data_IF_416999850403
#
_entry.id   IF_416999850403
#
_cell.length_a   1.000
_cell.length_b   1.000
_cell.length_c   1.000
_cell.angle_alpha   90.00
_cell.angle_beta   90.00
_cell.angle_gamma   90.00
#
_symmetry.space_group_name_H-M   'P 1'
#
loop_
_entity.id
_entity.type
_entity.pdbx_description
1 polymer ?
#
# COMPACT_ATOMS: atom_id res chain seq x y z
N UNK A 1 13.45 -2.24 -3.00
CA UNK A 1 14.39 -1.34 -3.32
C UNK A 1 14.64 -1.03 -5.17
N UNK A 2 15.12 -0.12 -5.21
CA UNK A 2 15.22 0.24 -7.16
C UNK A 2 16.48 -0.73 -7.77
N UNK A 3 17.54 -1.53 -6.62
CA UNK A 3 17.90 -2.38 -7.20
C UNK A 3 17.35 -3.56 -7.95
N UNK A 4 16.66 -4.27 -7.23
CA UNK A 4 15.54 -4.73 -6.91
C UNK A 4 14.79 -5.12 -7.95
N UNK A 5 13.85 -3.73 -8.20
CA UNK A 5 12.69 -3.64 -9.26
C UNK A 5 13.89 -3.42 -10.56
N UNK A 6 14.95 -2.68 -10.87
CA UNK A 6 15.62 -3.33 -11.73
C UNK A 6 16.32 -4.83 -12.34
N UNK A 7 16.53 -5.59 -11.45
CA UNK A 7 16.62 -6.93 -11.39
C UNK A 7 15.14 -7.62 -11.59
N UNK A 8 14.11 -7.40 -11.32
CA UNK A 8 13.34 -7.94 -11.63
C UNK A 8 11.88 -7.79 -12.55
N UNK A 9 12.26 -6.58 -12.99
CA UNK A 9 11.05 -5.92 -14.09
C UNK A 9 11.54 -5.92 -15.55
N UNK A 10 11.47 -6.00 -16.72
CA UNK A 10 11.95 -5.30 -17.92
C UNK A 10 11.98 -4.14 -17.70
N UNK A 11 13.09 -3.79 -18.44
CA UNK A 11 13.34 -2.34 -18.21
C UNK A 11 12.48 -1.07 -18.40
N UNK A 12 11.44 -0.97 -19.52
CA UNK A 12 10.57 0.01 -19.62
C UNK A 12 9.41 -0.23 -18.64
N UNK A 13 9.09 -1.11 -17.91
CA UNK A 13 8.30 -1.34 -16.85
C UNK A 13 9.11 -0.33 -15.29
N UNK A 14 10.29 -0.78 -15.52
CA UNK A 14 10.91 -0.30 -13.96
C UNK A 14 11.07 1.00 -14.50
N UNK A 15 11.63 1.97 -15.70
CA UNK A 15 11.37 3.24 -16.30
C UNK A 15 9.85 3.72 -15.56
N UNK A 16 8.85 3.05 -16.18
CA UNK A 16 7.56 3.99 -16.36
C UNK A 16 7.09 3.67 -14.67
N UNK A 17 7.33 2.65 -14.06
CA UNK A 17 7.09 2.64 -12.69
C UNK A 17 8.18 3.81 -11.84
N UNK A 18 9.50 4.30 -11.78
CA UNK A 18 10.20 4.98 -11.57
C UNK A 18 9.12 6.27 -11.66
N UNK A 19 8.89 7.01 -13.12
CA UNK A 19 8.19 7.76 -12.66
C UNK A 19 6.81 8.01 -12.24
N UNK A 20 6.02 6.66 -12.04
CA UNK A 20 4.68 7.35 -10.73
C UNK A 20 5.45 7.41 -9.58
N UNK A 21 6.85 6.56 -9.05
CA UNK A 21 7.35 7.11 -7.81
C UNK A 21 7.82 8.44 -7.64
N UNK A 22 8.30 8.76 -8.57
CA UNK A 22 9.06 10.49 -8.34
C UNK A 22 8.49 11.31 -8.50
N UNK A 23 7.98 11.02 -10.05
CA UNK A 23 7.30 12.12 -10.59
C UNK A 23 5.79 12.65 -10.13
N UNK A 24 5.29 11.30 -9.61
CA UNK A 24 3.87 11.18 -8.94
C UNK A 24 2.96 10.95 -10.67
N UNK A 25 3.41 10.39 -11.24
CA UNK A 25 2.80 10.58 -12.36
C UNK A 25 1.86 9.41 -12.43
N UNK A 26 1.01 8.92 -13.15
CA UNK A 26 -0.38 8.07 -12.84
C UNK A 26 0.17 6.76 -12.98
N UNK A 27 -0.07 5.62 -12.53
CA UNK A 27 -0.14 4.55 -12.40
C UNK A 27 -0.60 4.00 -13.84
N UNK A 28 0.39 3.47 -15.16
CA UNK A 28 -0.57 2.81 -15.90
C UNK A 28 -1.31 1.51 -15.54
N UNK A 29 -2.49 1.32 -15.73
CA UNK A 29 -2.60 -0.45 -15.83
C UNK A 29 -1.84 -1.46 -16.35
N UNK A 30 -1.62 -0.61 -17.78
CA UNK A 30 -0.88 -1.69 -18.75
C UNK A 30 0.36 -2.41 -18.28
N UNK A 31 1.51 -1.72 -17.36
CA UNK A 31 2.01 -2.46 -16.62
C UNK A 31 2.06 -3.38 -14.70
N UNK A 32 0.77 -3.46 -14.75
CA UNK A 32 0.79 -4.18 -13.48
C UNK A 32 0.80 -5.49 -13.89
N UNK A 33 0.24 -6.17 -14.40
CA UNK A 33 0.45 -7.43 -14.74
C UNK A 33 2.26 -8.01 -14.39
N UNK A 34 3.37 -7.08 -15.43
CA UNK A 34 4.15 -7.14 -15.08
C UNK A 34 5.06 -6.54 -13.78
N UNK A 35 4.41 -6.12 -13.60
CA UNK A 35 4.45 -5.60 -11.97
C UNK A 35 4.51 -6.76 -10.88
N UNK A 36 3.26 -7.53 -10.99
CA UNK A 36 2.83 -8.06 -10.03
C UNK A 36 3.98 -9.35 -10.05
N UNK A 37 3.80 -9.86 -11.65
CA UNK A 37 4.49 -11.66 -11.90
C UNK A 37 6.36 -10.58 -11.39
N UNK A 38 6.91 -9.86 -11.47
CA UNK A 38 7.98 -9.28 -10.93
C UNK A 38 8.46 -9.09 -9.23
N UNK A 39 7.23 -9.02 -8.28
CA UNK A 39 7.37 -9.25 -6.80
C UNK A 39 6.74 -10.54 -6.76
N UNK A 40 6.41 -11.20 -6.93
CA UNK A 40 5.82 -12.91 -6.78
C UNK A 40 6.96 -13.15 -7.20
N UNK A 41 7.87 -12.76 -8.07
CA UNK A 41 9.02 -13.64 -8.43
C UNK A 41 10.20 -13.52 -7.49
N UNK A 42 10.65 -12.06 -7.28
CA UNK A 42 11.51 -11.79 -5.54
C UNK A 42 11.05 -12.38 -4.38
N UNK A 43 9.87 -12.45 -4.13
CA UNK A 43 8.94 -12.73 -3.33
C UNK A 43 9.08 -14.53 -3.03
N UNK A 44 8.92 -15.11 -4.39
CA UNK A 44 9.15 -16.51 -4.11
C UNK A 44 10.81 -16.80 -4.16
N UNK A 45 11.55 -16.09 -4.69
CA UNK A 45 13.00 -16.33 -4.10
C UNK A 45 13.44 -16.14 -3.09
N UNK A 46 12.81 -15.48 -2.32
CA UNK A 46 13.13 -14.96 -1.13
C UNK A 46 12.22 -16.01 -0.04
N UNK A 47 11.57 -16.89 -0.67
CA UNK A 47 11.20 -18.42 0.39
C UNK A 47 9.34 -18.10 0.53
N UNK A 48 9.01 -16.87 0.66
CA UNK A 48 7.52 -16.39 0.16
C UNK A 48 6.63 -17.14 -0.32
N UNK A 49 5.23 -17.42 0.18
CA UNK A 49 4.60 -18.38 -0.06
C UNK A 49 3.01 -17.66 -0.65
N UNK A 50 3.22 -16.54 0.79
CA UNK A 50 1.69 -15.54 0.74
C UNK A 50 2.23 -14.28 0.39
N UNK A 51 0.84 -13.63 0.32
CA UNK A 51 0.94 -12.10 0.14
C UNK A 51 -0.13 -11.34 0.66
N UNK A 52 -0.58 -10.32 1.50
CA UNK A 52 -1.14 -9.36 2.28
C UNK A 52 -0.68 -8.09 1.99
N UNK A 53 -2.60 -7.28 1.41
CA UNK A 53 -2.35 -6.14 0.88
C UNK A 53 -2.43 -5.58 2.73
N UNK A 54 -1.82 -4.71 3.16
CA UNK A 54 -1.20 -4.53 4.11
C UNK A 54 -1.72 -2.98 4.32
N UNK A 55 -2.69 -2.67 5.46
CA UNK A 55 -3.32 -0.98 5.79
C UNK A 55 -3.56 -0.98 7.07
N UNK A 56 -3.77 0.92 7.16
CA UNK A 56 -3.88 0.72 8.91
C UNK A 56 -5.53 1.78 8.90
N UNK A 57 -6.33 1.22 9.08
CA UNK A 57 -7.53 1.29 9.16
C UNK A 57 -7.68 2.13 10.10
N UNK A 58 -9.32 3.08 10.36
CA UNK A 58 -9.70 3.86 10.97
C UNK A 58 -10.25 3.27 12.69
N UNK A 59 -10.01 1.70 12.64
CA UNK A 59 -10.40 0.95 13.57
C UNK A 59 -9.75 0.62 15.00
N UNK A 60 -8.17 1.32 14.72
CA UNK A 60 -6.82 0.76 15.38
C UNK A 60 -6.62 -0.81 14.94
N UNK A 61 -5.06 -0.68 14.95
CA UNK A 61 -4.24 -1.73 14.87
C UNK A 61 -3.83 -1.86 12.76
N UNK A 62 -3.22 -2.92 12.31
CA UNK A 62 -3.00 -2.83 11.60
C UNK A 62 -3.87 -3.94 11.00
N UNK A 63 -4.67 -4.01 9.85
CA UNK A 63 -5.24 -4.61 9.06
C UNK A 63 -4.42 -5.30 7.67
N UNK A 64 -4.77 -6.80 7.41
CA UNK A 64 -4.31 -7.06 6.28
C UNK A 64 -5.00 -8.30 6.10
N UNK A 65 -5.32 -8.53 4.65
CA UNK A 65 -5.91 -9.63 3.85
C UNK A 65 -5.03 -10.88 3.30
N UNK A 66 -4.50 -11.71 3.84
CA UNK A 66 -4.07 -12.95 3.14
C UNK A 66 -4.00 -13.88 2.32
N UNK A 67 -3.42 -14.08 1.07
CA UNK A 67 -3.68 -14.59 0.43
C UNK A 67 -2.53 -15.69 -0.04
N UNK A 68 -2.96 -16.98 -0.78
CA UNK A 68 -1.80 -17.57 -1.02
C UNK A 68 -1.65 -17.55 -2.68
N UNK A 69 0.12 -17.57 -3.03
CA UNK A 69 0.43 -17.33 -4.58
C UNK A 69 -0.22 -18.56 -5.15
N UNK A 70 -1.06 -19.14 -4.71
CA UNK A 70 -1.31 -20.59 -5.53
C UNK A 70 -3.05 -20.86 -5.30
N UNK A 71 -3.27 -21.15 -6.47
CA UNK A 71 -4.43 -20.75 -6.25
C UNK A 71 -4.93 -22.23 -7.52
N UNK A 72 -6.40 -23.21 -7.07
CA UNK A 72 -6.60 -24.08 -8.26
C UNK A 72 -7.12 -23.81 -9.56
N UNK A 73 -6.87 -24.58 -10.74
CA UNK A 73 -6.92 -24.46 -11.63
C UNK A 73 -8.12 -25.10 -12.61
N UNK A 74 -9.33 -25.59 -11.08
CA UNK A 74 -10.32 -25.77 -11.58
C UNK A 74 -10.33 -27.58 -12.40
N UNK A 75 -9.52 -27.97 -12.54
CA UNK A 75 -9.04 -29.55 -13.31
C UNK A 75 -8.80 -30.30 -11.62
N UNK A 76 -8.16 -30.37 -10.99
CA UNK A 76 -7.59 -30.84 -10.38
C UNK A 76 -6.00 -30.64 -9.82
N UNK A 77 -5.21 -29.33 -10.58
CA UNK A 77 -4.31 -29.14 -10.17
C UNK A 77 -4.37 -27.68 -9.65
N UNK A 78 -2.85 -26.77 -9.58
CA UNK A 78 -2.71 -25.50 -9.01
C UNK A 78 -1.75 -24.73 -9.92
N UNK A 79 -2.01 -23.77 -9.73
CA UNK A 79 -1.46 -21.97 -10.65
C UNK A 79 -0.52 -22.05 -9.52
N UNK A 80 0.40 -21.21 -9.99
CA UNK A 80 1.25 -19.48 -9.12
C UNK A 80 -0.01 -19.06 -9.74
N UNK A 81 -0.69 -17.95 -8.93
CA UNK A 81 -0.64 -16.76 -9.58
C UNK A 81 -0.99 -15.04 -8.53
N UNK A 82 -0.32 -14.20 -9.63
CA UNK A 82 -0.51 -13.08 -8.69
C UNK A 82 -0.35 -12.14 -9.91
N UNK A 83 -2.22 -11.69 -10.67
CA UNK A 83 -1.69 -10.65 -11.47
C UNK A 83 -2.06 -9.58 -11.31
N UNK A 84 -1.75 -8.15 -12.11
CA UNK A 84 -2.09 -6.84 -11.38
C UNK A 84 -3.23 -6.57 -11.28
N UNK A 85 -4.29 -7.30 -11.17
CA UNK A 85 -5.70 -6.54 -10.89
C UNK A 85 -5.45 -7.09 -9.15
N UNK A 86 -4.98 -8.76 -9.16
CA UNK A 86 -4.66 -8.72 -7.16
C UNK A 86 -3.68 -7.90 -6.84
N UNK A 87 -2.71 -7.52 -7.25
CA UNK A 87 -1.73 -6.02 -6.82
C UNK A 87 -2.53 -5.04 -6.69
N UNK A 88 -3.39 -4.51 -8.16
CA UNK A 88 -3.33 -2.71 -7.69
C UNK A 88 -4.80 -2.58 -6.66
N UNK A 89 -5.87 -3.74 -6.36
CA UNK A 89 -6.92 -3.22 -6.19
C UNK A 89 -7.30 -4.56 -5.70
N UNK A 90 -8.20 -4.34 -4.32
CA UNK A 90 -9.09 -5.79 -3.39
C UNK A 90 -9.85 -5.15 -2.94
N UNK A 91 -11.27 -5.88 -2.43
CA UNK A 91 -12.35 -5.34 -1.86
C UNK A 91 -12.16 -6.46 -0.65
N UNK A 92 -11.33 -5.69 0.74
CA UNK A 92 -11.33 -6.17 1.97
C UNK A 92 -12.58 -5.58 2.71
N UNK A 93 -13.09 -7.01 3.76
CA UNK A 93 -14.25 -6.74 4.03
C UNK A 93 -13.90 -6.77 5.64
N UNK A 94 -14.81 -6.81 6.93
CA UNK A 94 -14.57 -6.57 8.24
C UNK A 94 -13.44 -7.84 8.88
N UNK A 95 -13.93 -8.98 8.30
CA UNK A 95 -12.92 -10.19 8.28
C UNK A 95 -11.46 -9.76 8.11
N UNK A 96 -10.96 -8.74 7.25
CA UNK A 96 -9.81 -8.38 7.54
C UNK A 96 -9.20 -7.64 8.23
N UNK A 97 -10.23 -6.66 9.26
CA UNK A 97 -9.45 -6.18 10.72
C UNK A 97 -9.39 -7.37 11.91
N UNK A 98 -8.45 -6.62 12.75
CA UNK A 98 -7.93 -7.33 13.95
C UNK A 98 -8.72 -7.54 14.77
N UNK A 99 -9.86 -6.61 14.75
CA UNK A 99 -10.94 -6.58 15.94
C UNK A 99 -12.22 -6.52 15.21
N UNK A 100 -12.61 -8.14 15.31
CA UNK A 100 -14.04 -7.95 14.25
C UNK A 100 -15.09 -7.46 14.75
N UNK A 101 -14.94 -6.12 15.95
CA UNK A 101 -15.88 -5.66 16.68
C UNK A 101 -16.71 -4.73 15.76
N UNK A 102 -17.64 -3.73 16.80
CA UNK A 102 -18.74 -3.05 16.34
C UNK A 102 -18.17 -2.23 14.96
N UNK A 103 -18.84 -2.06 14.53
CA UNK A 103 -18.26 -1.00 12.97
C UNK A 103 -19.85 -0.59 12.36
N UNK A 104 -19.50 0.44 11.69
CA UNK A 104 -20.23 1.44 10.88
C UNK A 104 -20.28 0.80 9.39
N UNK A 105 -20.98 0.25 8.78
CA UNK A 105 -21.82 -0.56 7.65
C UNK A 105 -20.22 0.39 7.04
N UNK A 106 -20.08 1.18 6.31
CA UNK A 106 -19.19 2.02 5.36
C UNK A 106 -17.21 1.65 5.66
N UNK A 107 -17.29 1.39 7.31
CA UNK A 107 -15.74 1.00 7.75
C UNK A 107 -15.94 -0.22 7.51
N UNK A 108 -16.87 -1.16 6.96
CA UNK A 108 -17.01 -2.60 7.16
C UNK A 108 -16.30 -3.16 5.78
N UNK A 109 -16.35 -2.45 4.51
CA UNK A 109 -16.41 -2.72 3.16
C UNK A 109 -15.91 -1.58 2.05
N UNK A 110 -14.99 -1.75 1.50
CA UNK A 110 -14.21 -0.68 0.77
C UNK A 110 -13.02 -1.44 -0.55
N UNK A 111 -13.00 -0.60 -0.46
CA UNK A 111 -11.20 -0.93 -1.86
C UNK A 111 -10.10 -0.60 -1.06
N UNK A 112 -9.14 -1.47 -0.65
CA UNK A 112 -7.49 -1.39 -0.81
C UNK A 112 -7.20 -1.14 -2.31
N UNK A 113 -5.94 -0.08 -2.17
CA UNK A 113 -5.66 0.16 -3.54
C UNK A 113 -3.74 0.01 -3.20
N UNK A 114 -3.28 -0.34 -4.03
CA UNK A 114 -1.23 -0.46 -3.97
C UNK A 114 -1.10 0.74 -4.33
N UNK A 115 0.06 1.35 -3.01
CA UNK A 115 0.64 2.42 -3.08
C UNK A 115 2.08 2.01 -3.88
N UNK A 116 2.80 2.51 -4.48
CA UNK A 116 3.58 2.25 -5.18
C UNK A 116 4.94 3.05 -4.86
N UNK A 117 4.49 4.48 -3.88
CA UNK A 117 5.03 5.32 -3.29
C UNK A 117 6.17 4.60 -2.01
N UNK A 118 4.92 3.67 -1.49
CA UNK A 118 5.67 2.50 0.10
C UNK A 118 6.61 1.36 -1.23
N UNK A 119 7.48 1.14 -0.27
CA UNK A 119 7.96 0.23 -0.68
C UNK A 119 7.69 -1.69 -0.12
N UNK A 120 7.38 -2.39 -0.82
CA UNK A 120 6.63 -3.62 -0.53
C UNK A 120 7.83 -4.40 0.81
N UNK A 121 7.50 -5.42 1.39
CA UNK A 121 8.66 -5.75 2.69
C UNK A 121 7.99 -6.86 2.83
N UNK A 122 8.50 -8.02 3.44
CA UNK A 122 8.20 -9.72 3.71
C UNK A 122 8.53 -9.36 4.74
N UNK A 123 7.49 -10.00 5.54
CA UNK A 123 7.12 -10.55 7.02
C UNK A 123 7.60 -12.13 7.34
N UNK A 124 8.29 -13.04 7.53
CA UNK A 124 8.24 -14.03 7.87
C UNK A 124 7.64 -15.00 6.49
N UNK A 125 6.93 -15.65 5.77
CA UNK A 125 6.45 -16.24 4.79
C UNK A 125 5.34 -15.58 3.44
N UNK A 126 5.42 -14.02 3.55
CA UNK A 126 3.97 -13.19 3.43
C UNK A 126 5.11 -11.88 2.64
N UNK A 127 4.29 -11.65 1.56
CA UNK A 127 4.84 -10.56 1.59
C UNK A 127 3.50 -9.41 1.58
N UNK A 128 4.31 -8.52 1.51
CA UNK A 128 3.14 -7.26 2.83
C UNK A 128 3.58 -5.95 1.63
N UNK A 129 2.39 -6.03 1.48
CA UNK A 129 2.13 -4.55 -0.27
C UNK A 129 1.45 -3.91 0.69
N UNK A 130 1.91 -2.61 0.99
CA UNK A 130 1.09 -1.47 1.36
C UNK A 130 0.06 -1.06 0.45
N UNK A 131 -1.00 -0.67 0.78
CA UNK A 131 -1.99 -0.16 0.30
C UNK A 131 -3.00 0.84 1.02
N UNK A 132 -3.79 1.50 0.55
CA UNK A 132 -4.92 2.56 1.35
C UNK A 132 -6.03 1.83 1.14
N UNK A 133 -6.59 2.43 1.94
CA UNK A 133 -8.01 1.67 2.22
C UNK A 133 -9.35 3.05 2.10
N UNK A 134 -10.12 2.66 1.28
CA UNK A 134 -11.30 3.58 1.02
C UNK A 134 -12.66 2.95 0.74
N UNK A 135 -13.68 3.90 1.30
CA UNK A 135 -14.95 3.48 1.32
C UNK A 135 -15.28 3.10 -0.37
N UNK A 136 -16.42 3.11 -0.63
CA UNK A 136 -17.39 2.73 -2.13
C UNK A 136 -17.90 3.84 -2.44
N UNK A 137 -18.04 5.03 -1.38
CA UNK A 137 -18.41 6.17 -1.32
C UNK A 137 -17.46 7.34 -1.48
N UNK A 138 -15.96 6.71 -1.37
CA UNK A 138 -14.54 7.95 -1.41
C UNK A 138 -14.06 7.80 -0.09
N UNK A 139 -14.92 7.75 1.06
CA UNK A 139 -14.48 8.73 2.19
C UNK A 139 -13.19 7.54 2.48
N UNK A 140 -12.06 8.26 3.25
CA UNK A 140 -10.76 7.57 3.66
C UNK A 140 -11.22 7.02 4.81
N UNK A 141 -10.65 5.33 4.71
CA UNK A 141 -11.39 4.31 5.69
C UNK A 141 -9.82 3.82 6.84
N UNK A 142 -8.89 4.70 6.49
CA UNK A 142 -7.64 4.21 7.04
C UNK A 142 -6.70 5.94 7.05
N UNK A 143 -5.06 5.85 7.83
CA UNK A 143 -4.78 7.37 7.91
C UNK A 143 -3.74 7.77 7.07
N UNK A 144 -3.58 6.36 6.32
CA UNK A 144 -2.65 6.87 4.97
C UNK A 144 -3.30 7.32 3.76
N UNK A 145 -4.40 7.12 3.69
CA UNK A 145 -5.15 7.83 2.21
C UNK A 145 -5.19 9.59 2.36
N UNK A 146 -5.41 10.18 3.80
CA UNK A 146 -5.83 11.76 4.00
C UNK A 146 -4.28 12.07 3.36
N UNK A 147 -3.59 11.42 4.55
CA UNK A 147 -1.28 11.97 4.05
C UNK A 147 -1.53 11.85 2.99
N UNK A 148 -1.71 10.82 1.90
CA UNK A 148 -1.44 10.76 0.58
C UNK A 148 -1.90 11.86 -0.25
N UNK A 149 -3.38 12.49 0.33
CA UNK A 149 -3.96 13.80 -0.32
C UNK A 149 -3.32 14.50 -0.09
N UNK A 150 -3.12 15.23 1.02
CA UNK A 150 -2.55 16.16 1.63
C UNK A 150 -1.06 16.40 0.69
N UNK A 151 -0.38 15.62 0.81
CA UNK A 151 0.76 15.62 -0.09
C UNK A 151 0.83 15.94 -1.51
N UNK A 152 -0.20 15.30 -1.93
CA UNK A 152 -0.74 15.49 -3.40
C UNK A 152 -1.03 17.30 -3.32
N UNK A 153 -1.86 17.88 -2.63
CA UNK A 153 -2.50 18.84 -2.84
C UNK A 153 -1.28 20.15 -2.47
N UNK A 154 -0.12 19.77 -1.27
CA UNK A 154 1.00 20.43 -1.27
C UNK A 154 1.86 20.49 -2.15
N UNK A 155 1.90 19.64 -2.79
CA UNK A 155 2.78 19.38 -4.12
C UNK A 155 2.57 20.60 -5.09
N UNK A 156 0.43 20.19 -5.45
CA UNK A 156 0.60 21.21 -6.41
C UNK A 156 1.04 22.56 -6.31
N UNK A 157 0.67 22.96 -4.97
CA UNK A 157 0.68 24.55 -4.40
C UNK A 157 1.72 25.03 -4.56
N UNK A 158 2.83 23.84 -3.63
CA UNK A 158 4.55 24.40 -3.86
C UNK A 158 4.90 24.28 -4.96
N UNK A 159 4.93 23.84 -6.28
CA UNK A 159 5.42 23.40 -7.91
C UNK A 159 5.14 24.80 -8.18
N UNK A 160 3.97 25.19 -8.03
CA UNK A 160 3.02 26.57 -8.71
C UNK A 160 3.77 27.32 -8.07
N UNK A 161 3.97 27.89 -6.73
CA UNK A 161 4.68 28.97 -6.53
C UNK A 161 6.33 28.86 -6.94
N UNK A 162 7.00 27.65 -7.10
CA UNK A 162 8.52 27.18 -7.42
C UNK A 162 8.69 27.54 -8.98
N UNK A 163 7.20 27.86 -9.84
CA UNK A 163 7.22 28.18 -11.26
C UNK A 163 7.88 29.28 -11.15
N UNK A 164 7.42 30.55 -10.31
CA UNK A 164 7.88 31.77 -10.37
C UNK A 164 9.50 31.91 -10.88
N UNK A 165 9.89 31.01 -10.13
CA UNK A 165 11.60 31.37 -10.02
C UNK A 165 12.25 30.29 -10.67
N UNK A 166 11.76 29.10 -11.03
CA UNK A 166 12.10 28.20 -12.03
C UNK A 166 11.20 27.00 -12.42
N UNK A 167 11.11 27.57 -13.73
CA UNK A 167 9.91 26.86 -14.35
C UNK A 167 9.86 25.09 -14.39
N UNK A 168 11.31 24.82 -14.56
CA UNK A 168 11.69 23.41 -14.90
C UNK A 168 11.11 22.38 -13.32
N UNK A 169 10.73 23.10 -12.71
CA UNK A 169 10.68 21.91 -11.17
C UNK A 169 9.11 21.08 -11.59
N UNK A 170 9.15 20.03 -11.38
CA UNK A 170 7.96 19.15 -11.35
C UNK A 170 7.71 18.70 -10.71
N UNK A 171 8.28 18.56 -9.08
CA UNK A 171 7.12 18.40 -7.83
C UNK A 171 8.46 18.58 -6.69
N UNK A 172 7.60 19.11 -5.94
CA UNK A 172 8.06 19.20 -4.71
C UNK A 172 7.37 18.21 -3.54
N UNK A 173 8.50 17.92 -3.04
CA UNK A 173 8.89 16.40 -1.98
C UNK A 173 8.19 16.79 -0.98
N UNK A 174 7.65 16.78 0.34
CA UNK A 174 7.42 17.16 1.71
C UNK A 174 8.48 15.82 2.51
N UNK A 175 9.41 16.77 3.17
CA UNK A 175 10.17 15.66 4.31
C UNK A 175 9.21 15.45 5.80
N UNK A 176 9.06 14.84 6.21
CA UNK A 176 8.65 14.38 7.69
C UNK A 176 9.65 13.51 8.49
N UNK A 177 9.95 14.13 9.43
CA UNK A 177 10.06 13.45 10.35
C UNK A 177 9.60 12.92 11.51
N UNK A 178 10.15 11.68 12.35
CA UNK A 178 9.48 11.16 13.13
C UNK A 178 9.43 11.58 14.42
N UNK A 179 8.58 11.87 15.42
CA UNK A 179 8.53 12.49 16.98
C UNK A 179 7.75 11.00 17.29
N UNK A 180 8.00 10.73 18.95
CA UNK A 180 6.84 10.09 19.81
C UNK A 180 7.27 10.47 20.83
N UNK A 181 5.57 10.88 21.33
CA UNK A 181 5.13 11.76 22.81
C UNK A 181 5.14 10.57 23.21
N UNK A 182 5.27 10.55 24.85
CA UNK A 182 4.65 9.45 25.65
C UNK A 182 4.55 9.92 26.80
N UNK A 183 4.17 9.33 27.84
CA UNK A 183 3.65 9.75 29.26
C UNK A 183 4.14 8.07 30.26
N UNK A 184 5.04 8.51 30.99
CA UNK A 184 5.16 6.80 32.22
C UNK A 184 4.06 7.31 32.81
N UNK A 185 3.11 6.36 32.98
CA UNK A 185 1.78 6.34 33.94
C UNK A 185 1.77 4.71 35.11
N UNK A 186 1.41 4.70 35.80
CA UNK A 186 1.56 3.73 36.54
C UNK A 186 0.20 2.53 36.10
N UNK A 187 0.83 1.22 35.97
CA UNK A 187 0.19 0.34 35.33
C UNK A 187 -1.17 -0.14 35.91
N UNK A 188 -1.19 -0.19 37.01
CA UNK A 188 -2.80 -0.25 37.77
C UNK A 188 -3.55 0.68 36.96
N UNK A 189 -3.56 1.87 37.67
CA UNK A 189 -4.10 3.27 37.07
C UNK A 189 -4.39 2.73 35.69
N UNK A 190 -3.42 2.88 34.56
CA UNK A 190 -4.23 2.65 33.05
C UNK A 190 -5.08 1.56 33.39
N UNK A 191 -4.47 0.09 33.54
CA UNK A 191 -5.86 -0.68 33.66
C UNK A 191 -7.23 -0.48 34.47
N UNK A 192 -7.35 0.92 35.42
CA UNK A 192 -8.40 1.25 35.86
C UNK A 192 -9.01 1.69 34.96
N UNK A 193 -8.29 2.56 33.98
CA UNK A 193 -8.96 3.97 33.78
C UNK A 193 -8.39 4.30 32.25
N UNK A 194 -8.17 3.12 30.97
CA UNK A 194 -7.31 3.13 29.85
C UNK A 194 -7.46 4.54 29.19
#
# INVERSE_FOLDING_TARGET
NREKMYQYLPIDVYEKLCHVIDDGERLDRSIADAVAEGMKQWAMDMGVTHYTHWFQPLTEGTAEKHDAFIEHDGKGGVLEEFSGKLLVQQEPDASSFPNGGIRNTFEARGYSAWDPTSPVFIIDDTLCIPTIFIAYTGEALDYKYPLLRSLHAINLAATAVCHYFNKDVKKVTVNLGWEQEYFLVDEDLNYARP
#
